data_IF_319403800934
#
_entry.id   IF_319403800934
#
_cell.length_a   1.000
_cell.length_b   1.000
_cell.length_c   1.000
_cell.angle_alpha   90.00
_cell.angle_beta   90.00
_cell.angle_gamma   90.00
#
_symmetry.space_group_name_H-M   'P 1'
#
loop_
_entity.id
_entity.type
_entity.pdbx_description
1 polymer ?
#
# COMPACT_ATOMS: atom_id res chain seq x y z
N UNK A 1 -5.75 -14.48 0.21
CA UNK A 1 -5.20 -15.85 -0.12
C UNK A 1 -3.94 -15.52 -0.67
N UNK A 2 -3.89 -15.38 -2.01
CA UNK A 2 -3.26 -14.45 -3.40
C UNK A 2 -2.70 -13.94 -2.74
N UNK A 3 -2.48 -12.89 -2.32
CA UNK A 3 -1.58 -11.39 -1.89
C UNK A 3 -0.76 -12.57 -0.54
N UNK A 4 -0.79 -13.22 -0.53
CA UNK A 4 -0.33 -13.81 0.95
C UNK A 4 0.89 -14.90 0.24
N UNK A 5 -0.14 -15.30 -0.96
CA UNK A 5 1.04 -16.44 -1.32
C UNK A 5 1.93 -15.63 -2.46
N UNK A 6 1.75 -14.89 -3.03
CA UNK A 6 3.19 -14.23 -4.08
C UNK A 6 4.36 -13.59 -3.24
N UNK A 7 3.66 -13.00 -1.56
CA UNK A 7 4.76 -12.28 -1.08
C UNK A 7 5.45 -13.80 -0.06
N UNK A 8 4.69 -14.92 0.13
CA UNK A 8 5.90 -16.07 0.84
C UNK A 8 6.79 -16.44 -0.37
N UNK A 9 6.34 -17.05 -1.69
CA UNK A 9 7.21 -17.39 -2.39
C UNK A 9 7.93 -15.99 -3.02
N UNK A 10 8.24 -15.20 -2.98
CA UNK A 10 8.62 -13.97 -3.04
C UNK A 10 9.94 -13.99 -2.09
N UNK A 11 9.52 -13.57 -0.56
CA UNK A 11 10.42 -14.31 0.53
C UNK A 11 11.52 -15.64 0.50
N UNK A 12 10.72 -16.74 0.38
CA UNK A 12 10.95 -17.95 0.13
C UNK A 12 12.30 -18.02 -0.80
N UNK A 13 11.57 -17.33 -1.92
CA UNK A 13 12.90 -17.79 -3.33
C UNK A 13 14.16 -16.87 -3.38
N UNK A 14 13.55 -15.61 -3.02
CA UNK A 14 14.71 -14.47 -2.35
C UNK A 14 15.79 -15.19 -2.03
N UNK A 15 15.74 -15.93 -0.81
CA UNK A 15 16.60 -16.63 0.50
C UNK A 15 16.70 -17.70 -0.49
N UNK A 16 16.38 -18.28 -1.11
CA UNK A 16 17.01 -20.03 -2.17
C UNK A 16 17.53 -18.88 -3.51
N UNK A 17 17.84 -17.88 -3.71
CA UNK A 17 18.03 -17.38 -4.97
C UNK A 17 19.59 -18.52 -5.61
N UNK A 18 19.03 -19.02 -6.71
CA UNK A 18 20.11 -20.53 -6.75
C UNK A 18 21.18 -19.86 -8.44
N UNK A 19 21.07 -18.74 -8.43
CA UNK A 19 21.31 -17.15 -9.60
C UNK A 19 20.29 -18.19 -10.94
N UNK A 20 19.03 -18.59 -10.99
CA UNK A 20 18.32 -18.72 -11.68
C UNK A 20 18.43 -17.75 -13.26
N UNK A 21 18.85 -16.76 -12.96
CA UNK A 21 19.01 -15.60 -14.42
C UNK A 21 20.09 -14.81 -14.39
N UNK A 22 21.33 -15.80 -13.92
CA UNK A 22 22.69 -15.20 -13.70
C UNK A 22 22.70 -13.86 -13.41
N UNK A 23 23.72 -12.82 -13.90
CA UNK A 23 23.34 -11.54 -13.36
C UNK A 23 22.41 -10.88 -12.88
N UNK A 24 21.30 -10.95 -13.96
CA UNK A 24 20.42 -10.41 -14.16
C UNK A 24 19.21 -10.73 -13.15
N UNK A 25 19.59 -11.93 -11.84
CA UNK A 25 18.67 -12.48 -11.19
C UNK A 25 17.72 -11.25 -9.82
N UNK A 26 19.18 -10.44 -9.48
CA UNK A 26 18.51 -9.67 -8.57
C UNK A 26 17.43 -8.24 -9.09
N UNK A 27 17.97 -8.39 -10.80
CA UNK A 27 17.07 -6.98 -10.96
C UNK A 27 15.26 -7.95 -11.07
N UNK A 28 15.27 -8.46 -11.77
CA UNK A 28 13.57 -9.60 -11.95
C UNK A 28 12.92 -9.60 -10.65
N UNK A 29 13.83 -9.70 -9.72
CA UNK A 29 12.94 -9.78 -8.25
C UNK A 29 12.12 -8.93 -7.78
N UNK A 30 13.71 -8.16 -8.13
CA UNK A 30 13.51 -6.53 -7.53
C UNK A 30 11.43 -5.55 -8.54
N UNK A 31 11.31 -6.43 -9.60
CA UNK A 31 10.48 -5.81 -10.47
C UNK A 31 9.26 -6.77 -10.21
N UNK A 32 9.40 -7.99 -9.60
CA UNK A 32 8.23 -8.58 -8.90
C UNK A 32 7.81 -7.92 -7.75
N UNK A 33 9.11 -7.95 -6.78
CA UNK A 33 8.67 -7.27 -5.61
C UNK A 33 7.50 -5.86 -5.73
N UNK A 34 8.34 -5.09 -6.83
CA UNK A 34 7.49 -4.09 -7.06
C UNK A 34 5.98 -4.05 -7.70
N UNK A 35 6.38 -4.65 -8.23
CA UNK A 35 5.07 -5.18 -9.42
C UNK A 35 3.81 -5.59 -8.20
N UNK A 36 4.62 -6.40 -6.93
CA UNK A 36 3.67 -6.89 -5.78
C UNK A 36 2.99 -5.24 -5.06
N UNK A 37 3.94 -5.07 -4.54
CA UNK A 37 3.36 -3.92 -3.99
C UNK A 37 3.01 -2.69 -4.67
N UNK A 38 2.42 -2.61 -5.67
CA UNK A 38 1.70 -1.40 -6.64
C UNK A 38 0.71 -2.38 -6.70
N UNK A 39 -0.02 -3.58 -6.89
CA UNK A 39 -0.81 -4.61 -7.13
C UNK A 39 -1.49 -4.82 -6.01
N UNK A 40 -1.11 -4.70 -4.70
CA UNK A 40 -1.67 -4.54 -3.37
C UNK A 40 -1.87 -3.11 -2.68
N UNK A 41 -0.77 -2.23 -2.46
CA UNK A 41 -0.98 -1.10 -1.86
C UNK A 41 -1.32 -0.23 -2.76
N UNK A 42 -0.87 -0.44 -4.09
CA UNK A 42 -0.57 0.78 -4.89
C UNK A 42 -2.72 0.80 -5.21
N UNK A 43 -2.91 -0.30 -5.55
CA UNK A 43 -4.38 -0.78 -6.15
C UNK A 43 -5.41 -0.01 -5.13
N UNK A 44 -5.07 -0.34 -3.66
CA UNK A 44 -5.76 0.54 -2.43
C UNK A 44 -5.51 2.25 -2.88
N UNK A 45 -4.58 2.77 -3.00
CA UNK A 45 -4.29 3.83 -3.26
C UNK A 45 -4.82 4.67 -4.12
N UNK A 46 -4.98 4.08 -5.85
CA UNK A 46 -5.91 4.36 -6.76
C UNK A 46 -7.19 3.79 -6.51
N UNK A 47 -8.11 2.98 -5.72
CA UNK A 47 -9.06 3.37 -5.47
C UNK A 47 -9.96 4.34 -4.74
N UNK A 48 -8.87 4.82 -3.83
CA UNK A 48 -8.93 6.11 -2.60
C UNK A 48 -9.09 7.04 -3.50
N UNK A 49 -8.13 7.34 -4.48
CA UNK A 49 -7.96 8.78 -5.27
C UNK A 49 -9.21 8.67 -6.43
N UNK A 50 -9.72 7.31 -6.74
CA UNK A 50 -10.81 7.37 -7.71
C UNK A 50 -11.90 7.78 -6.80
N UNK A 51 -12.34 7.55 -5.38
CA UNK A 51 -13.42 8.53 -4.86
C UNK A 51 -12.89 9.78 -4.82
N UNK A 52 -12.07 10.47 -4.55
CA UNK A 52 -11.75 12.07 -4.57
C UNK A 52 -11.90 12.36 -6.15
N UNK A 53 -11.46 11.59 -7.11
CA UNK A 53 -12.13 11.88 -8.57
C UNK A 53 -14.07 12.21 -8.53
N UNK A 54 -14.56 11.15 -7.91
CA UNK A 54 -16.00 10.86 -7.92
C UNK A 54 -16.33 12.17 -7.33
N UNK A 55 -16.22 12.57 -6.24
CA UNK A 55 -16.08 14.33 -5.41
C UNK A 55 -16.06 15.29 -6.28
N UNK A 56 -14.75 15.30 -6.64
CA UNK A 56 -14.34 16.59 -7.59
C UNK A 56 -15.00 16.96 -9.37
N UNK A 57 -15.00 15.81 -9.63
CA UNK A 57 -15.85 15.96 -11.06
C UNK A 57 -17.03 16.47 -10.68
N UNK A 58 -17.23 17.57 -11.76
CA UNK A 58 -18.79 18.23 -11.93
C UNK A 58 -19.42 16.87 -12.33
N UNK A 59 -21.03 17.10 -12.00
CA UNK A 59 -22.11 16.32 -12.59
C UNK A 59 -22.33 16.59 -14.29
N UNK A 60 -22.33 17.18 -14.86
CA UNK A 60 -22.49 18.03 -15.87
C UNK A 60 -21.51 17.65 -16.99
N UNK A 61 -20.04 16.93 -16.26
CA UNK A 61 -19.25 16.58 -17.42
C UNK A 61 -19.83 15.37 -18.28
N UNK A 62 -19.23 15.42 -19.76
CA UNK A 62 -19.71 14.34 -20.45
C UNK A 62 -18.05 13.31 -20.06
N UNK A 63 -18.59 12.24 -20.72
CA UNK A 63 -17.37 10.80 -19.86
C UNK A 63 -17.12 11.12 -19.20
N UNK A 64 -17.82 11.27 -18.06
CA UNK A 64 -17.24 11.23 -16.35
C UNK A 64 -16.68 9.88 -16.00
N UNK A 65 -17.27 8.59 -16.22
CA UNK A 65 -16.67 7.32 -16.02
C UNK A 65 -15.27 7.26 -16.92
N UNK A 66 -14.98 8.00 -17.67
CA UNK A 66 -13.54 7.70 -18.44
C UNK A 66 -13.08 8.25 -17.29
N UNK A 67 -12.98 9.95 -17.23
CA UNK A 67 -12.20 10.39 -16.19
C UNK A 67 -11.84 10.07 -14.90
N UNK A 68 -12.65 9.33 -14.75
CA UNK A 68 -12.34 8.57 -13.34
C UNK A 68 -12.04 7.29 -13.70
N UNK A 69 -11.41 6.34 -14.38
CA UNK A 69 -10.89 5.13 -14.86
C UNK A 69 -9.45 6.17 -15.16
N UNK A 70 -9.64 6.81 -15.69
CA UNK A 70 -8.22 7.48 -16.31
C UNK A 70 -7.63 7.98 -15.02
N UNK A 71 -8.22 8.51 -14.01
CA UNK A 71 -7.57 9.11 -12.85
C UNK A 71 -7.13 7.91 -11.31
N UNK A 72 -7.69 7.20 -11.91
CA UNK A 72 -7.17 4.86 -11.24
C UNK A 72 -6.37 5.00 -11.52
N UNK A 73 -6.23 4.64 -13.13
CA UNK A 73 -4.96 3.96 -14.24
C UNK A 73 -3.50 5.11 -13.85
N UNK A 74 -3.78 6.33 -13.87
CA UNK A 74 -2.23 7.65 -13.48
C UNK A 74 -2.06 7.05 -12.50
N UNK A 75 -3.18 7.03 -11.09
CA UNK A 75 -2.58 6.51 -9.78
C UNK A 75 -1.45 5.18 -9.80
N UNK A 76 -2.42 4.28 -10.19
CA UNK A 76 -1.81 3.36 -10.52
C UNK A 76 -0.52 3.17 -10.94
N UNK A 77 -0.46 3.88 -12.12
CA UNK A 77 0.73 3.56 -12.94
C UNK A 77 2.19 4.26 -12.23
N UNK A 78 1.50 5.76 -11.70
CA UNK A 78 2.46 6.41 -10.85
C UNK A 78 2.99 5.19 -9.30
N UNK A 79 2.30 5.00 -8.84
CA UNK A 79 2.63 3.79 -7.89
C UNK A 79 3.21 2.71 -8.23
N UNK A 80 3.01 2.28 -9.35
CA UNK A 80 4.41 1.07 -9.97
C UNK A 80 5.50 1.62 -10.38
N UNK A 81 5.65 3.12 -10.89
CA UNK A 81 7.03 3.85 -11.53
C UNK A 81 7.77 3.66 -9.80
N UNK A 82 6.89 4.62 -9.09
CA UNK A 82 7.24 4.59 -7.35
C UNK A 82 8.22 3.13 -7.02
N UNK A 83 7.25 2.29 -7.11
CA UNK A 83 7.82 1.31 -6.30
C UNK A 83 9.07 0.60 -7.33
N UNK A 84 9.53 1.07 -8.18
CA UNK A 84 10.32 0.86 -9.14
C UNK A 84 11.77 1.38 -8.90
N UNK A 85 11.05 2.23 -8.31
CA UNK A 85 12.62 3.64 -8.23
C UNK A 85 12.86 3.60 -6.67
N UNK A 86 12.24 3.01 -5.70
CA UNK A 86 12.02 3.15 -4.23
C UNK A 86 12.69 1.55 -3.78
N UNK A 87 13.34 1.65 -2.90
CA UNK A 87 13.56 -0.12 -2.20
C UNK A 87 12.53 -0.67 -1.64
N UNK A 88 11.99 -1.47 -1.93
CA UNK A 88 10.65 -2.41 -1.85
C UNK A 88 10.23 -2.25 -0.69
N UNK A 89 10.96 -2.52 1.14
CA UNK A 89 10.27 -1.89 2.09
C UNK A 89 10.29 -0.97 2.51
N UNK A 90 10.55 0.60 1.46
CA UNK A 90 10.13 1.84 1.76
C UNK A 90 8.98 2.04 0.92
N UNK A 91 8.87 1.30 -0.44
CA UNK A 91 7.35 1.21 -1.38
C UNK A 91 6.26 1.27 -0.81
N UNK A 92 6.54 -0.05 0.10
CA UNK A 92 5.24 -0.24 0.55
C UNK A 92 4.54 0.49 1.84
N UNK A 93 5.64 1.06 2.68
CA UNK A 93 5.70 1.94 3.92
C UNK A 93 5.09 3.28 3.26
N UNK A 94 5.65 3.86 2.52
CA UNK A 94 5.18 5.10 1.97
C UNK A 94 3.88 4.85 0.94
N UNK A 95 3.67 3.74 0.36
CA UNK A 95 2.05 3.79 -0.39
C UNK A 95 0.72 3.19 0.55
N UNK A 96 1.19 2.43 1.65
CA UNK A 96 -0.05 2.60 2.68
C UNK A 96 0.07 3.89 3.78
N UNK A 97 0.88 4.06 3.59
CA UNK A 97 1.24 5.57 4.16
C UNK A 97 0.22 6.55 3.84
N UNK A 98 0.74 7.13 2.43
CA UNK A 98 -0.16 7.65 1.46
C UNK A 98 -1.80 7.35 1.82
N UNK A 99 -1.68 6.02 1.43
CA UNK A 99 -3.46 5.57 1.13
C UNK A 99 -3.85 5.73 2.60
N UNK A 100 -3.35 5.63 3.84
CA UNK A 100 -4.30 6.02 4.79
C UNK A 100 -4.22 7.54 5.03
N UNK A 101 -3.48 8.12 4.67
CA UNK A 101 -3.91 9.98 5.14
C UNK A 101 -4.89 10.11 4.00
N UNK A 102 -5.13 9.77 2.91
CA UNK A 102 -5.97 9.80 1.80
C UNK A 102 -7.41 9.77 1.92
N UNK A 103 -7.14 8.48 2.88
CA UNK A 103 -8.51 8.17 3.80
C UNK A 103 -9.26 8.49 4.66
N UNK A 104 -8.39 9.25 5.40
CA UNK A 104 -8.44 10.02 6.69
C UNK A 104 -9.03 11.93 6.07
N UNK A 105 -8.30 12.10 4.70
CA UNK A 105 -8.60 13.62 4.36
C UNK A 105 -10.24 13.64 3.41
N UNK A 106 -10.71 12.19 3.07
CA UNK A 106 -11.68 12.42 2.62
C UNK A 106 -12.95 12.76 3.04
N UNK A 107 -13.10 12.75 4.25
CA UNK A 107 -14.38 13.47 5.26
C UNK A 107 -13.70 14.93 5.53
N UNK A 108 -12.63 15.36 5.89
CA UNK A 108 -12.19 16.96 5.85
C UNK A 108 -12.33 17.55 4.42
N UNK A 109 -12.08 16.74 3.20
CA UNK A 109 -11.99 17.47 1.95
C UNK A 109 -13.54 18.46 1.76
N UNK A 110 -14.61 17.02 2.42
CA UNK A 110 -16.21 16.94 2.35
C UNK A 110 -16.04 18.28 2.89
N UNK A 111 -15.95 18.25 4.13
CA UNK A 111 -16.26 19.06 5.16
C UNK A 111 -15.87 20.62 5.04
N UNK A 112 -14.61 20.60 3.98
CA UNK A 112 -14.41 21.87 2.89
C UNK A 112 -15.02 22.22 1.99
N UNK A 113 -15.57 21.35 1.45
CA UNK A 113 -15.97 21.32 0.13
C UNK A 113 -17.51 21.49 0.13
N UNK A 114 -18.22 21.14 0.79
CA UNK A 114 -19.96 20.87 0.96
C UNK A 114 -19.86 21.55 2.20
N UNK A 115 -19.35 21.53 3.27
CA UNK A 115 -19.71 21.87 4.68
C UNK A 115 -20.41 20.96 5.43
N UNK A 116 -20.31 19.60 4.54
CA UNK A 116 -21.26 19.21 5.43
C UNK A 116 -19.83 17.67 5.98
N UNK A 117 -20.31 17.36 7.24
CA UNK A 117 -19.51 16.48 7.86
C UNK A 117 -20.16 15.26 8.56
N UNK A 118 -19.85 14.13 8.79
CA UNK A 118 -20.44 13.25 9.49
C UNK A 118 -21.42 13.44 10.39
N UNK A 119 -21.61 14.01 11.02
CA UNK A 119 -22.63 14.82 12.34
C UNK A 119 -23.67 15.08 11.72
N UNK A 120 -23.38 16.09 10.35
CA UNK A 120 -24.71 16.28 9.72
C UNK A 120 -25.39 15.52 8.99
N UNK A 121 -24.56 14.63 8.50
CA UNK A 121 -25.24 13.42 7.77
C UNK A 121 -26.13 12.52 8.71
N UNK A 122 -25.59 12.18 9.82
CA UNK A 122 -26.08 11.66 10.93
C UNK A 122 -27.21 12.15 11.33
N UNK A 123 -27.46 13.42 11.31
CA UNK A 123 -28.29 14.19 11.82
C UNK A 123 -29.65 14.52 10.51
N UNK A 124 -28.96 14.76 9.43
CA UNK A 124 -29.99 14.41 8.10
C UNK A 124 -30.37 13.27 7.44
N UNK A 125 -30.00 12.27 8.43
CA UNK A 125 -30.42 10.70 7.97
C UNK A 125 -30.27 10.56 6.64
N UNK A 126 -29.11 10.44 6.03
CA UNK A 126 -27.93 10.57 5.11
C UNK A 126 -27.13 9.45 5.27
N UNK A 127 -27.28 8.65 5.67
CA UNK A 127 -27.07 7.19 6.02
C UNK A 127 -25.95 6.59 4.79
N UNK A 128 -26.39 7.34 3.71
CA UNK A 128 -25.33 6.58 2.56
C UNK A 128 -23.78 7.35 2.49
N UNK A 129 -24.28 8.87 2.80
CA UNK A 129 -22.79 9.36 3.01
C UNK A 129 -22.14 9.41 4.23
N UNK A 130 -22.91 9.28 5.16
CA UNK A 130 -22.14 8.69 6.39
C UNK A 130 -21.59 7.52 6.68
N UNK A 131 -22.04 6.37 5.80
CA UNK A 131 -21.69 5.38 5.50
C UNK A 131 -20.22 5.28 4.59
N UNK A 132 -20.33 6.25 3.84
CA UNK A 132 -18.91 6.51 2.81
C UNK A 132 -18.32 7.19 4.08
N UNK A 133 -18.20 8.12 4.62
CA UNK A 133 -17.18 8.84 5.37
C UNK A 133 -16.80 8.27 6.34
N UNK A 134 -17.34 7.37 7.48
CA UNK A 134 -17.11 6.07 8.54
C UNK A 134 -16.00 4.89 7.68
N UNK A 135 -16.43 4.35 6.61
CA UNK A 135 -15.84 3.10 6.11
C UNK A 135 -14.15 3.92 5.74
N UNK A 136 -14.39 5.00 4.83
CA UNK A 136 -13.63 5.59 4.60
C UNK A 136 -12.40 5.71 5.99
N UNK A 137 -12.65 6.05 6.92
CA UNK A 137 -12.09 6.68 8.25
C UNK A 137 -11.69 4.98 8.91
N UNK A 138 -12.33 4.06 9.26
CA UNK A 138 -11.90 3.19 9.95
C UNK A 138 -10.82 2.18 8.74
N UNK A 139 -10.94 2.32 7.15
CA UNK A 139 -9.76 2.09 6.44
C UNK A 139 -8.79 2.50 6.74
N UNK A 140 -8.74 3.94 6.22
CA UNK A 140 -7.56 4.76 7.11
C UNK A 140 -6.91 4.62 8.06
N UNK A 141 -7.25 4.50 9.70
CA UNK A 141 -6.43 3.77 10.54
C UNK A 141 -6.76 2.55 10.42
N UNK A 142 -6.71 1.32 9.63
CA UNK A 142 -6.51 0.03 9.36
C UNK A 142 -4.93 -0.09 8.88
N UNK A 143 -4.97 1.05 7.42
CA UNK A 143 -3.97 1.25 6.74
C UNK A 143 -2.52 2.06 7.63
N UNK A 144 -3.17 2.97 8.35
CA UNK A 144 -2.04 3.88 9.23
C UNK A 144 -1.39 2.59 10.44
N UNK A 145 -2.17 1.93 10.54
CA UNK A 145 -1.98 0.55 11.90
C UNK A 145 -0.38 -0.42 10.77
N UNK A 146 -1.33 -0.83 9.69
CA UNK A 146 -0.43 -1.92 9.13
C UNK A 146 0.85 -1.11 8.67
N UNK A 147 1.05 0.56 7.82
CA UNK A 147 2.22 1.08 7.65
C UNK A 147 3.53 1.24 8.95
N UNK A 148 2.63 0.76 10.25
CA UNK A 148 3.30 1.13 11.22
C UNK A 148 3.84 0.06 12.01
N UNK A 149 3.14 -0.96 11.73
CA UNK A 149 3.47 -2.63 11.58
C UNK A 149 4.73 -2.94 10.43
N UNK A 150 4.37 -2.74 9.49
CA UNK A 150 5.53 -2.65 8.41
C UNK A 150 6.49 -1.90 8.53
N UNK A 151 6.73 -0.77 9.28
CA UNK A 151 7.59 0.22 9.16
C UNK A 151 8.69 -0.58 10.63
N UNK A 152 8.05 -0.96 11.63
CA UNK A 152 8.73 -1.63 12.55
C UNK A 152 9.69 -2.82 12.00
N UNK A 153 8.89 -3.53 11.33
CA UNK A 153 9.67 -5.22 10.72
C UNK A 153 10.54 -4.54 10.00
N UNK A 154 10.77 -3.29 9.20
CA UNK A 154 11.77 -3.01 8.21
C UNK A 154 13.14 -2.54 9.21
N UNK A 155 12.72 -2.41 10.06
CA UNK A 155 13.91 -1.52 10.91
C UNK A 155 14.34 -2.92 11.61
N UNK A 156 13.56 -3.50 12.24
CA UNK A 156 13.93 -4.91 13.22
C UNK A 156 15.06 -5.52 12.53
N UNK A 157 16.77 -5.61 12.88
CA UNK A 157 17.87 -6.10 12.65
C UNK A 157 17.15 -7.66 12.84
N UNK A 158 17.85 -8.45 11.40
CA UNK A 158 18.19 -9.71 11.71
C UNK A 158 18.99 -10.33 12.58
N UNK A 159 17.88 -11.24 13.82
CA UNK A 159 19.34 -11.26 14.58
C UNK A 159 20.03 -12.36 14.09
N UNK A 160 21.76 -11.99 13.53
CA UNK A 160 22.29 -12.73 13.61
C UNK A 160 22.71 -13.55 14.44
N UNK A 161 22.15 -14.79 14.04
CA UNK A 161 22.35 -16.49 14.70
C UNK A 161 23.77 -16.76 14.75
N UNK A 162 24.08 -15.78 15.68
CA UNK A 162 25.27 -16.21 16.09
C UNK A 162 26.23 -17.55 16.16
N UNK A 163 27.36 -17.22 15.44
CA UNK A 163 28.01 -18.66 14.92
C UNK A 163 28.26 -19.63 15.93
N UNK A 164 27.77 -19.65 16.65
CA UNK A 164 28.42 -20.44 18.55
C UNK A 164 28.36 -21.99 18.05
N UNK A 165 28.63 -22.35 17.42
CA UNK A 165 28.76 -23.98 16.90
C UNK A 165 30.42 -24.46 16.58
N UNK A 166 30.92 -23.53 16.49
CA UNK A 166 32.33 -23.77 15.75
C UNK A 166 33.30 -23.95 16.83
N UNK A 167 33.82 -23.32 18.00
CA UNK A 167 34.62 -23.57 19.14
C UNK A 167 34.47 -24.19 20.17
N UNK A 168 33.43 -25.24 19.87
CA UNK A 168 33.49 -26.04 20.95
C UNK A 168 33.99 -27.69 20.88
N UNK A 169 35.06 -27.95 19.71
CA UNK A 169 35.40 -28.93 19.02
C UNK A 169 37.08 -29.08 18.70
N UNK A 170 37.91 -28.20 19.84
CA UNK A 170 38.65 -27.44 19.79
C UNK A 170 39.42 -27.74 20.84
N UNK A 171 38.99 -28.90 21.96
CA UNK A 171 39.09 -28.84 23.45
C UNK A 171 39.36 -30.23 23.79
N UNK A 172 39.33 -31.28 22.72
CA UNK A 172 39.43 -32.35 23.55
C UNK A 172 40.78 -33.23 22.22
N UNK A 173 41.48 -32.58 22.75
CA UNK A 173 43.07 -33.22 22.14
C UNK A 173 43.97 -32.91 23.67
#
# INVERSE_FOLDING_TARGET
MMATGTLLFSIKRRRRSEQEFGASTAGIYRVVEALNAAALAGTALASIAYFYANRLVPIAQAERSQIEIHAFLWVWAATLLHALLRPPARAWVEQLAMTALLCVGLPLLNAVTTGQHLGVYLAAGDLQRAGVELVSLVFGVAFAYATYRAHRSAVRPVPTRGRRGAAAAMDVL
#
